data_IF_838053244981
#
_entry.id   IF_838053244981
#
_cell.length_a   1.000
_cell.length_b   1.000
_cell.length_c   1.000
_cell.angle_alpha   90.00
_cell.angle_beta   90.00
_cell.angle_gamma   90.00
#
_symmetry.space_group_name_H-M   'P 1'
#
loop_
_entity.id
_entity.type
_entity.pdbx_description
1 polymer ?
#
# COMPACT_ATOMS: atom_id res chain seq x y z
N UNK A 1 17.84 -7.76 9.70
CA UNK A 1 16.99 -8.46 10.68
C UNK A 1 16.31 -9.73 9.87
N UNK A 2 16.91 -11.47 10.08
CA UNK A 2 16.40 -12.20 9.54
C UNK A 2 15.23 -12.26 10.16
N UNK A 3 13.91 -11.56 9.23
CA UNK A 3 12.48 -11.92 9.50
C UNK A 3 12.46 -13.39 9.37
N UNK A 4 11.92 -13.62 10.44
CA UNK A 4 11.23 -15.80 10.10
C UNK A 4 10.43 -15.32 9.61
N UNK A 5 9.60 -16.32 8.54
CA UNK A 5 8.33 -16.10 8.00
C UNK A 5 7.31 -16.69 8.67
N UNK A 6 6.28 -16.14 9.13
CA UNK A 6 4.92 -16.53 10.22
C UNK A 6 3.56 -16.51 9.76
N UNK A 7 3.03 -17.66 9.34
CA UNK A 7 1.66 -17.58 9.27
C UNK A 7 0.80 -16.95 9.91
N UNK A 8 0.50 -16.29 10.20
CA UNK A 8 -0.35 -15.19 10.78
C UNK A 8 -2.09 -15.33 10.37
N UNK A 9 -2.59 -16.00 11.88
CA UNK A 9 -4.30 -15.59 11.28
C UNK A 9 -4.67 -14.26 11.07
N UNK A 10 -5.70 -13.92 10.64
CA UNK A 10 -6.36 -11.83 10.31
C UNK A 10 -6.31 -12.17 12.10
N UNK A 11 -5.88 -10.97 12.02
CA UNK A 11 -6.17 -10.18 13.51
C UNK A 11 -7.99 -9.77 13.79
N UNK A 12 -8.81 -10.07 12.89
CA UNK A 12 -9.91 -9.32 12.93
C UNK A 12 -10.77 -10.44 11.94
N UNK A 13 -12.22 -10.92 12.09
CA UNK A 13 -12.79 -11.90 11.30
C UNK A 13 -13.26 -10.50 10.12
N UNK A 14 -13.96 -9.61 10.01
CA UNK A 14 -13.48 -9.14 8.72
C UNK A 14 -12.11 -8.85 7.75
N UNK A 15 -11.44 -10.20 7.67
CA UNK A 15 -10.33 -10.48 6.91
C UNK A 15 -10.02 -11.19 6.86
N UNK A 16 -10.78 -12.36 6.92
CA UNK A 16 -11.55 -13.52 6.37
C UNK A 16 -12.69 -13.34 5.24
N UNK A 17 -12.59 -13.65 4.17
CA UNK A 17 -13.60 -13.35 3.36
C UNK A 17 -13.05 -14.38 2.07
N UNK A 18 -14.82 -14.49 1.40
CA UNK A 18 -15.02 -15.31 0.13
C UNK A 18 -14.78 -14.77 -0.65
N UNK A 19 -13.75 -14.91 -1.73
CA UNK A 19 -13.89 -14.52 -2.89
C UNK A 19 -14.08 -15.02 -4.64
N UNK A 20 -14.21 -14.88 -5.41
CA UNK A 20 -15.38 -15.44 -6.31
C UNK A 20 -14.34 -15.63 -7.78
N UNK A 21 -13.57 -15.68 -8.14
CA UNK A 21 -12.57 -15.97 -8.64
C UNK A 21 -13.37 -16.26 -10.38
N UNK A 22 -12.14 -15.84 -11.20
CA UNK A 22 -13.07 -15.61 -12.69
C UNK A 22 -12.85 -17.53 -13.34
N UNK A 23 -13.48 -17.90 -13.97
CA UNK A 23 -13.19 -19.49 -14.93
C UNK A 23 -12.02 -19.24 -14.94
N UNK A 24 -11.30 -18.51 -16.36
CA UNK A 24 -9.71 -18.47 -16.23
C UNK A 24 -8.91 -18.67 -14.95
N UNK A 25 -8.93 -17.77 -13.96
CA UNK A 25 -8.24 -18.01 -12.87
C UNK A 25 -8.30 -19.34 -12.41
N UNK A 26 -9.33 -20.10 -12.05
CA UNK A 26 -9.77 -20.96 -11.76
C UNK A 26 -8.99 -22.12 -12.10
N UNK A 27 -9.29 -22.03 -13.83
CA UNK A 27 -8.82 -23.03 -14.23
C UNK A 27 -6.90 -22.84 -14.59
N UNK A 28 -6.47 -22.17 -14.57
CA UNK A 28 -5.25 -21.84 -14.33
C UNK A 28 -4.67 -22.50 -12.83
N UNK A 29 -5.41 -22.08 -11.76
CA UNK A 29 -5.11 -22.68 -10.09
C UNK A 29 -5.48 -24.37 -10.55
N UNK A 30 -6.39 -24.83 -10.90
CA UNK A 30 -6.50 -26.33 -11.15
C UNK A 30 -5.23 -26.90 -11.77
N UNK A 31 -4.90 -26.64 -13.06
CA UNK A 31 -4.11 -27.07 -13.58
C UNK A 31 -2.24 -26.77 -13.04
N UNK A 32 -2.43 -25.85 -12.23
CA UNK A 32 -0.94 -25.44 -11.28
C UNK A 32 -1.30 -26.64 -9.67
N UNK A 33 -2.27 -26.73 -9.31
CA UNK A 33 -2.42 -27.81 -8.61
C UNK A 33 -2.32 -29.60 -8.68
N UNK A 34 -2.29 -29.32 -10.16
CA UNK A 34 -2.25 -31.14 -10.18
C UNK A 34 -0.90 -31.27 -10.83
N UNK A 35 0.41 -29.97 -10.63
CA UNK A 35 1.71 -30.20 -10.78
C UNK A 35 2.51 -29.95 -9.65
N UNK A 36 1.15 -29.82 -8.38
CA UNK A 36 1.54 -29.31 -6.98
C UNK A 36 1.32 -30.57 -5.76
N UNK A 37 2.52 -31.51 -5.34
CA UNK A 37 2.10 -31.93 -4.01
C UNK A 37 2.02 -31.55 -2.19
N UNK A 38 1.58 -30.40 -2.36
CA UNK A 38 1.80 -29.67 -1.13
C UNK A 38 0.56 -29.42 -0.43
N UNK A 39 0.79 -28.96 0.68
CA UNK A 39 -0.39 -28.43 1.64
C UNK A 39 -1.05 -27.14 0.94
N UNK A 40 -0.07 -26.49 0.72
CA UNK A 40 0.26 -25.13 0.40
C UNK A 40 -0.22 -24.76 -1.12
N UNK A 41 -1.07 -24.27 -1.48
CA UNK A 41 -1.04 -23.57 -3.10
C UNK A 41 -0.03 -23.64 -3.62
N UNK A 42 0.77 -22.69 -3.27
CA UNK A 42 2.24 -21.91 -3.39
C UNK A 42 3.54 -22.31 -2.61
N UNK A 43 4.16 -23.45 -2.82
CA UNK A 43 4.97 -23.93 -2.04
C UNK A 43 6.44 -23.37 -2.19
N UNK A 44 7.13 -23.38 -1.07
CA UNK A 44 8.67 -23.11 -1.55
C UNK A 44 9.46 -24.14 -2.20
N UNK A 45 10.27 -23.45 -3.26
CA UNK A 45 11.13 -24.28 -4.06
C UNK A 45 12.09 -25.30 -3.41
N UNK A 46 12.36 -24.09 -1.80
CA UNK A 46 13.68 -24.62 -1.01
C UNK A 46 13.68 -25.26 0.39
N UNK A 47 12.49 -25.46 0.90
CA UNK A 47 11.85 -26.05 1.83
C UNK A 47 11.05 -26.29 2.20
N UNK A 48 10.76 -27.90 2.23
CA UNK A 48 9.68 -28.94 2.65
C UNK A 48 8.57 -28.51 3.25
N UNK A 49 7.28 -28.43 3.24
CA UNK A 49 6.08 -28.24 3.37
C UNK A 49 5.87 -26.45 4.05
N UNK A 50 6.49 -25.89 3.45
CA UNK A 50 6.76 -24.35 3.51
C UNK A 50 5.95 -23.66 2.48
N UNK A 51 5.04 -22.28 2.39
CA UNK A 51 5.03 -21.57 1.58
C UNK A 51 6.10 -20.94 1.15
N UNK A 52 5.58 -20.46 -0.31
CA UNK A 52 6.65 -19.19 -0.76
C UNK A 52 6.95 -17.65 -0.46
N UNK A 53 8.22 -18.04 -0.25
CA UNK A 53 8.54 -16.46 0.76
C UNK A 53 8.14 -15.24 -0.17
N UNK A 54 7.67 -14.32 0.59
CA UNK A 54 7.63 -13.08 -0.04
C UNK A 54 8.32 -12.39 -1.25
N UNK A 55 9.62 -12.80 -0.01
CA UNK A 55 10.78 -11.85 -1.38
C UNK A 55 11.10 -12.82 -2.63
N UNK A 56 11.20 -13.47 -2.09
CA UNK A 56 11.21 -14.48 -3.54
C UNK A 56 10.07 -14.07 -4.63
N UNK A 57 8.81 -13.88 -4.27
CA UNK A 57 7.92 -13.71 -5.23
C UNK A 57 7.98 -12.49 -5.66
N UNK A 58 8.84 -11.51 -4.94
CA UNK A 58 8.75 -9.85 -4.84
C UNK A 58 10.25 -9.64 -5.92
N UNK A 59 10.97 -10.80 -5.64
CA UNK A 59 12.05 -10.99 -7.17
C UNK A 59 11.33 -11.39 -8.01
N UNK A 60 11.19 -12.47 -8.33
CA UNK A 60 10.31 -12.91 -9.31
C UNK A 60 9.45 -11.75 -10.03
N UNK A 61 8.44 -11.34 -9.86
CA UNK A 61 7.66 -10.15 -10.10
C UNK A 61 8.89 -8.98 -10.91
N UNK A 62 9.85 -8.62 -10.16
CA UNK A 62 10.92 -7.78 -11.13
C UNK A 62 11.78 -8.41 -11.95
N UNK A 63 11.58 -10.13 -12.16
CA UNK A 63 12.03 -10.81 -13.21
C UNK A 63 11.53 -10.74 -13.87
N UNK A 64 10.11 -11.13 -14.39
CA UNK A 64 8.81 -10.90 -15.43
C UNK A 64 8.67 -9.82 -15.90
N UNK A 65 8.76 -8.86 -15.08
CA UNK A 65 8.47 -7.01 -15.97
C UNK A 65 9.93 -6.92 -16.69
N UNK A 66 11.39 -7.19 -16.26
CA UNK A 66 12.04 -7.11 -16.94
C UNK A 66 12.52 -7.64 -18.21
N UNK A 67 12.08 -8.65 -18.30
CA UNK A 67 11.76 -9.22 -19.28
C UNK A 67 10.56 -8.90 -20.56
N UNK A 68 9.92 -8.63 -19.79
CA UNK A 68 8.28 -8.03 -20.69
C UNK A 68 8.86 -6.86 -20.88
N UNK A 69 9.95 -6.10 -20.86
CA UNK A 69 10.26 -4.71 -20.73
C UNK A 69 9.10 -3.43 -20.44
N UNK A 70 8.92 -4.03 -19.38
CA UNK A 70 7.80 -3.22 -18.58
C UNK A 70 8.74 -2.57 -17.62
N UNK A 71 7.85 -1.02 -16.96
CA UNK A 71 8.17 -0.31 -16.12
C UNK A 71 8.34 -0.99 -14.83
N UNK A 72 8.66 -1.09 -13.59
CA UNK A 72 9.16 -1.22 -12.11
C UNK A 72 7.79 -0.78 -11.24
N UNK A 73 7.17 -2.20 -11.25
CA UNK A 73 6.08 -2.14 -10.20
C UNK A 73 6.49 -2.55 -8.84
N UNK A 74 5.59 -1.72 -7.94
CA UNK A 74 6.21 -2.94 -6.52
C UNK A 74 4.58 -3.80 -6.72
N UNK A 75 4.59 -4.93 -5.90
CA UNK A 75 3.99 -6.06 -5.73
C UNK A 75 2.70 -5.98 -5.18
N UNK A 76 2.14 -4.14 -4.49
CA UNK A 76 1.08 -3.93 -3.51
C UNK A 76 0.15 -3.52 -5.33
N UNK A 77 0.96 -2.81 -5.85
CA UNK A 77 0.40 -1.84 -7.51
C UNK A 77 -0.21 -2.67 -8.54
N UNK A 78 -0.04 -4.39 -8.28
CA UNK A 78 -0.71 -5.38 -9.08
C UNK A 78 -2.27 -5.13 -8.46
N UNK A 79 -2.76 -4.96 -6.99
CA UNK A 79 -3.85 -5.05 -6.96
C UNK A 79 -4.78 -3.61 -6.76
N UNK A 80 -3.78 -2.30 -6.65
CA UNK A 80 -4.36 -1.08 -7.16
C UNK A 80 -5.00 -1.16 -8.53
N UNK A 81 -4.11 -2.00 -9.25
CA UNK A 81 -4.25 -2.18 -11.13
C UNK A 81 -5.54 -3.21 -11.32
N UNK A 82 -6.13 -4.08 -10.06
CA UNK A 82 -7.13 -4.63 -10.31
C UNK A 82 -8.13 -3.82 -9.74
N UNK A 83 -8.43 -2.79 -8.51
CA UNK A 83 -8.81 -2.17 -8.17
C UNK A 83 -9.35 -1.04 -9.41
N UNK A 84 -8.62 -0.60 -9.71
CA UNK A 84 -8.85 0.25 -10.78
C UNK A 84 -9.03 -0.26 -12.35
N UNK A 85 -9.02 -1.17 -12.62
CA UNK A 85 -9.57 -1.77 -14.27
C UNK A 85 -11.05 -2.68 -13.35
N UNK A 86 -11.06 -3.12 -12.29
CA UNK A 86 -12.59 -2.97 -11.80
C UNK A 86 -13.41 -2.15 -11.60
N UNK A 87 -13.26 -0.78 -11.28
CA UNK A 87 -14.15 0.28 -11.03
C UNK A 87 -14.17 0.30 -13.05
N UNK A 88 -13.11 0.65 -13.70
CA UNK A 88 -13.86 0.92 -14.85
C UNK A 88 -14.56 0.07 -15.36
N UNK A 89 -14.61 -1.51 -15.29
CA UNK A 89 -15.94 -1.99 -16.01
C UNK A 89 -17.10 -2.01 -15.32
N UNK A 90 -17.33 -1.14 -14.47
CA UNK A 90 -18.53 -1.08 -13.77
C UNK A 90 -18.67 -1.79 -12.18
N UNK A 91 -17.68 -1.97 -11.94
CA UNK A 91 -18.17 -2.69 -10.55
C UNK A 91 -18.09 -1.79 -9.37
N UNK A 92 -19.28 -1.80 -8.53
CA UNK A 92 -19.76 -0.81 -7.35
C UNK A 92 -18.63 -1.38 -6.03
N UNK A 93 -18.48 0.19 -5.80
CA UNK A 93 -17.67 0.37 -5.11
C UNK A 93 -17.83 -0.78 -3.55
N UNK A 94 -19.18 -0.87 -3.18
CA UNK A 94 -19.26 -1.83 -2.09
C UNK A 94 -18.53 -2.80 -2.37
N UNK A 95 -19.21 -3.76 -3.63
CA UNK A 95 -18.65 -5.11 -3.66
C UNK A 95 -17.02 -4.91 -3.92
N UNK A 96 -16.55 -4.13 -4.27
CA UNK A 96 -14.89 -3.91 -4.84
C UNK A 96 -14.43 -4.02 -3.34
N UNK A 97 -14.79 -3.05 -2.35
CA UNK A 97 -14.30 -2.57 -0.98
C UNK A 97 -14.37 -4.15 0.01
N UNK A 98 -16.07 -5.05 -0.29
CA UNK A 98 -15.76 -6.56 0.40
C UNK A 98 -14.66 -7.46 -0.09
N UNK A 99 -14.75 -7.44 -1.79
CA UNK A 99 -13.28 -8.39 -2.57
C UNK A 99 -12.55 -7.98 -1.45
N UNK A 100 -11.87 -6.79 -1.67
CA UNK A 100 -10.57 -6.24 -1.67
C UNK A 100 -10.50 -6.24 -0.45
N UNK A 101 -11.15 -6.01 0.70
CA UNK A 101 -11.08 -6.39 1.98
C UNK A 101 -10.32 -5.28 2.64
N UNK A 102 -10.70 -4.16 2.43
CA UNK A 102 -9.80 -3.02 3.27
C UNK A 102 -10.72 -2.68 4.27
N UNK A 103 -9.55 -2.91 5.62
CA UNK A 103 -10.20 -2.19 7.05
C UNK A 103 -10.29 -0.71 7.29
N UNK A 104 -10.05 0.38 6.38
CA UNK A 104 -10.51 1.49 5.82
C UNK A 104 -10.60 1.35 4.64
N UNK A 105 -12.41 1.84 4.49
CA UNK A 105 -12.69 2.28 3.26
C UNK A 105 -11.88 3.39 2.51
N UNK A 106 -11.59 4.27 3.45
CA UNK A 106 -10.82 5.97 3.41
C UNK A 106 -9.67 5.85 1.98
N UNK A 107 -8.75 4.61 2.32
CA UNK A 107 -7.27 4.75 1.53
C UNK A 107 -8.03 4.72 0.17
N UNK A 108 -8.98 3.80 -0.61
CA UNK A 108 -9.65 3.67 -1.54
C UNK A 108 -11.14 4.37 -2.25
N UNK A 109 -11.37 4.74 -1.25
CA UNK A 109 -12.58 5.71 -1.95
C UNK A 109 -12.19 6.79 -1.75
N UNK A 110 -11.19 7.70 -0.96
CA UNK A 110 -10.50 9.13 -1.24
C UNK A 110 -9.76 9.00 -2.76
N UNK A 111 -9.39 8.25 -3.39
CA UNK A 111 -8.48 8.20 -4.25
C UNK A 111 -9.78 7.93 -5.86
N UNK A 112 -10.89 7.33 -5.45
CA UNK A 112 -11.13 7.02 -6.94
C UNK A 112 -12.91 7.44 -6.87
N UNK A 113 -13.18 7.84 -5.95
CA UNK A 113 -15.12 8.66 -5.32
C UNK A 113 -15.14 9.44 -6.64
N UNK A 114 -14.33 9.77 -7.25
CA UNK A 114 -15.16 10.52 -8.42
C UNK A 114 -16.55 9.79 -9.63
N UNK A 115 -17.63 9.65 -8.84
CA UNK A 115 -18.54 9.00 -9.84
C UNK A 115 -18.82 9.72 -11.19
N UNK A 116 -17.82 9.14 -12.27
CA UNK A 116 -18.33 9.60 -13.62
C UNK A 116 -19.84 9.76 -13.72
N UNK A 117 -20.47 10.57 -14.72
CA UNK A 117 -21.80 10.80 -16.00
C UNK A 117 -21.74 9.53 -16.42
N UNK A 118 -20.55 8.79 -16.68
CA UNK A 118 -20.66 7.65 -17.55
C UNK A 118 -21.26 6.76 -16.21
N UNK A 119 -20.65 6.57 -15.30
CA UNK A 119 -21.14 5.39 -13.89
C UNK A 119 -22.34 5.55 -14.11
N UNK A 120 -23.44 6.83 -14.05
CA UNK A 120 -24.61 6.84 -13.25
C UNK A 120 -25.52 6.45 -14.43
N UNK A 121 -24.85 6.79 -15.86
CA UNK A 121 -25.79 6.19 -17.18
C UNK A 121 -25.78 4.70 -17.12
N UNK A 122 -24.65 4.23 -16.65
CA UNK A 122 -24.44 2.51 -16.89
C UNK A 122 -25.44 2.02 -15.66
N UNK A 123 -25.35 2.82 -14.30
CA UNK A 123 -26.06 2.34 -13.43
C UNK A 123 -27.69 2.28 -13.90
N UNK A 124 -28.17 3.56 -14.56
CA UNK A 124 -29.61 3.67 -14.74
C UNK A 124 -29.61 2.24 -15.80
N UNK A 125 -29.09 2.39 -17.18
CA UNK A 125 -29.12 1.48 -17.70
C UNK A 125 -29.56 -0.28 -17.27
N UNK A 126 -28.57 -0.05 -16.41
CA UNK A 126 -28.51 -1.70 -15.23
C UNK A 126 -30.20 -1.77 -14.50
N UNK A 127 -30.59 -0.39 -14.20
CA UNK A 127 -31.85 -0.59 -13.65
C UNK A 127 -33.17 -1.13 -14.40
N UNK A 128 -32.86 -0.21 -15.50
CA UNK A 128 -34.27 -0.29 -16.43
C UNK A 128 -33.86 -1.97 -17.59
N UNK A 129 -32.91 -2.62 -17.25
CA UNK A 129 -33.10 -3.40 -17.91
C UNK A 129 -33.40 -4.88 -16.51
N UNK A 130 -32.62 -4.05 -15.60
CA UNK A 130 -33.20 -5.47 -14.29
C UNK A 130 -35.07 -5.11 -13.97
N UNK A 131 -35.34 -3.99 -13.49
CA UNK A 131 -36.92 -3.92 -13.35
C UNK A 131 -37.89 -3.53 -14.35
N UNK A 132 -37.24 -2.74 -15.54
CA UNK A 132 -37.95 -2.63 -16.64
C UNK A 132 -38.10 -3.47 -17.80
N UNK A 133 -37.01 -4.73 -17.49
CA UNK A 133 -36.99 -5.57 -18.34
C UNK A 133 -37.07 -5.14 -20.08
N UNK A 134 -36.76 -3.71 -19.91
CA UNK A 134 -36.38 -3.12 -21.48
C UNK A 134 -35.25 -3.75 -22.07
N UNK A 135 -34.90 -3.96 -23.70
CA UNK A 135 -33.79 -4.29 -23.79
C UNK A 135 -33.02 -2.75 -24.54
N UNK A 136 -32.29 -2.50 -23.58
CA UNK A 136 -31.55 -1.28 -24.25
C UNK A 136 -30.54 -1.45 -24.97
N UNK A 137 -30.84 -0.67 -26.34
CA UNK A 137 -29.32 -0.84 -26.93
C UNK A 137 -28.24 -0.90 -26.49
N UNK A 138 -27.23 -1.55 -26.97
CA UNK A 138 -25.66 -2.16 -26.35
C UNK A 138 -25.20 -0.59 -27.47
N UNK A 139 -25.13 0.38 -26.43
CA UNK A 139 -24.51 1.52 -26.70
C UNK A 139 -23.05 0.93 -26.82
N UNK A 140 -22.54 1.07 -27.99
CA UNK A 140 -21.10 0.23 -28.33
C UNK A 140 -20.31 1.22 -27.56
N UNK A 141 -19.22 0.48 -26.70
CA UNK A 141 -18.23 0.85 -26.42
C UNK A 141 -17.23 2.46 -26.75
N UNK A 142 -18.21 3.33 -26.01
CA UNK A 142 -17.30 4.50 -26.65
C UNK A 142 -15.66 4.25 -26.05
N UNK A 143 -15.09 4.52 -27.35
CA UNK A 143 -13.67 4.86 -26.85
C UNK A 143 -13.50 5.47 -25.84
N UNK A 144 -13.17 5.22 -24.23
CA UNK A 144 -13.04 6.14 -23.42
C UNK A 144 -11.47 6.49 -24.07
N UNK A 145 -11.42 7.72 -24.41
CA UNK A 145 -9.91 8.64 -24.40
C UNK A 145 -9.10 8.13 -23.52
N UNK A 146 -7.56 7.13 -23.72
CA UNK A 146 -7.20 6.44 -22.27
C UNK A 146 -6.73 8.09 -21.72
N UNK A 147 -6.89 8.63 -20.88
CA UNK A 147 -6.36 9.17 -19.59
C UNK A 147 -5.85 8.06 -18.68
N UNK A 148 -4.31 7.67 -19.49
CA UNK A 148 -3.36 6.98 -18.48
C UNK A 148 -3.65 8.02 -17.50
N UNK A 149 -4.68 7.73 -16.29
CA UNK A 149 -3.74 8.12 -14.95
C UNK A 149 -2.80 7.25 -14.98
N UNK A 150 -1.62 8.57 -15.14
CA UNK A 150 0.06 8.16 -15.35
C UNK A 150 0.50 7.94 -13.54
N UNK A 151 0.35 6.81 -13.58
CA UNK A 151 0.79 6.26 -12.39
C UNK A 151 1.83 6.48 -12.11
N UNK A 152 2.46 8.34 -12.08
CA UNK A 152 3.49 8.31 -11.24
C UNK A 152 4.03 7.20 -9.81
N UNK A 153 4.80 6.35 -10.02
CA UNK A 153 5.28 5.98 -8.94
C UNK A 153 6.46 7.23 -8.44
N UNK A 154 5.60 8.00 -7.52
CA UNK A 154 6.33 9.01 -6.70
C UNK A 154 7.89 7.69 -6.35
N UNK A 155 8.81 8.33 -6.15
CA UNK A 155 9.86 7.44 -5.76
C UNK A 155 10.11 8.24 -4.91
N UNK A 156 9.08 8.26 -3.78
CA UNK A 156 9.63 9.16 -2.84
C UNK A 156 10.66 9.52 -2.26
N UNK A 157 11.30 10.92 -2.80
CA UNK A 157 12.13 11.28 -2.06
C UNK A 157 13.16 10.56 -1.10
N UNK A 158 13.82 10.01 -1.20
CA UNK A 158 14.44 8.92 -0.07
C UNK A 158 15.61 10.50 0.63
N UNK A 159 14.56 10.83 1.61
CA UNK A 159 15.37 11.59 2.75
C UNK A 159 16.41 11.51 3.29
N UNK A 160 17.57 12.45 3.47
CA UNK A 160 18.82 11.95 3.89
C UNK A 160 17.88 11.32 5.65
N UNK A 161 18.70 10.58 6.09
CA UNK A 161 19.04 10.04 7.64
C UNK A 161 19.25 11.61 8.55
N UNK A 162 18.10 11.90 9.13
CA UNK A 162 18.49 12.89 10.52
C UNK A 162 17.71 13.86 10.35
N UNK A 163 17.03 14.03 8.60
CA UNK A 163 15.98 15.42 8.77
C UNK A 163 14.87 15.94 9.38
N UNK A 164 14.30 14.20 9.69
CA UNK A 164 12.77 14.55 10.36
C UNK A 164 11.45 14.12 9.37
N UNK A 165 10.70 13.74 9.90
CA UNK A 165 9.18 13.93 9.01
C UNK A 165 8.32 15.35 9.08
N UNK A 166 7.87 16.01 8.31
CA UNK A 166 6.74 16.34 8.49
C UNK A 166 5.51 16.38 7.24
N UNK A 167 4.20 15.95 8.47
CA UNK A 167 3.17 15.68 7.68
C UNK A 167 2.00 16.33 8.06
N UNK A 168 0.86 16.60 7.31
CA UNK A 168 -0.31 17.26 7.48
C UNK A 168 -1.28 16.27 8.47
N UNK A 169 -2.07 16.81 9.43
CA UNK A 169 -2.47 15.81 10.18
C UNK A 169 -4.47 16.49 9.75
N UNK A 170 -4.00 17.80 9.50
CA UNK A 170 -5.70 18.29 9.13
C UNK A 170 -5.58 19.19 8.51
N UNK A 171 -6.76 20.04 8.04
CA UNK A 171 -6.49 21.26 6.71
C UNK A 171 -5.99 22.56 7.09
N UNK A 172 -5.25 22.76 8.69
CA UNK A 172 -4.12 23.75 9.08
C UNK A 172 -3.88 23.63 10.03
N UNK A 173 -3.31 21.81 10.56
CA UNK A 173 -2.42 21.41 11.36
C UNK A 173 -1.36 20.39 10.80
N UNK A 174 -0.29 20.67 11.24
CA UNK A 174 1.15 20.33 10.40
C UNK A 174 1.74 19.39 11.65
N UNK A 175 1.83 18.35 11.54
CA UNK A 175 3.38 17.64 12.48
C UNK A 175 4.58 17.00 11.77
N UNK A 176 5.63 18.12 13.13
CA UNK A 176 7.12 17.86 12.84
C UNK A 176 7.32 16.54 13.46
N UNK A 177 8.29 15.10 13.21
CA UNK A 177 8.46 14.41 14.06
C UNK A 177 10.04 14.14 13.80
N UNK A 178 10.70 14.12 14.93
CA UNK A 178 12.31 13.80 14.66
C UNK A 178 12.31 12.43 15.90
N UNK A 179 13.05 11.50 15.41
CA UNK A 179 13.69 10.22 16.01
C UNK A 179 14.81 9.80 16.07
N UNK A 180 15.70 10.59 16.39
CA UNK A 180 17.12 10.25 16.78
C UNK A 180 17.15 8.51 17.74
N UNK A 181 18.41 8.04 17.28
CA UNK A 181 18.55 7.13 18.46
C UNK A 181 19.75 7.44 19.38
N UNK A 182 19.62 7.46 20.20
CA UNK A 182 19.97 7.17 21.91
C UNK A 182 21.45 7.08 21.81
N UNK A 183 22.77 7.21 22.54
CA UNK A 183 23.53 6.43 23.32
C UNK A 183 23.55 4.94 23.66
N UNK A 184 22.12 4.50 24.31
CA UNK A 184 21.66 3.50 24.79
C UNK A 184 20.99 2.50 23.76
N UNK A 185 21.27 2.96 22.67
CA UNK A 185 20.51 2.31 21.29
C UNK A 185 18.90 2.65 21.31
N UNK A 186 18.08 3.11 22.35
CA UNK A 186 16.44 3.53 22.34
C UNK A 186 16.57 4.38 21.54
N UNK A 187 15.23 4.84 21.03
CA UNK A 187 15.02 5.70 19.86
C UNK A 187 14.35 6.65 21.09
N UNK A 188 14.64 8.18 20.99
CA UNK A 188 14.21 9.10 21.68
C UNK A 188 13.22 10.13 20.52
N UNK A 189 11.65 9.96 20.31
CA UNK A 189 11.03 10.91 19.42
C UNK A 189 10.13 12.01 19.98
N UNK A 190 10.85 12.96 19.48
CA UNK A 190 10.07 13.97 20.24
C UNK A 190 9.05 14.40 18.77
N UNK A 191 7.46 15.43 19.07
CA UNK A 191 6.96 15.96 17.93
C UNK A 191 6.81 17.89 17.96
N UNK A 192 6.70 18.05 17.13
CA UNK A 192 5.91 19.72 16.64
C UNK A 192 5.19 19.53 16.54
N UNK A 193 4.23 20.81 16.60
CA UNK A 193 3.03 20.96 15.20
C UNK A 193 3.18 22.79 15.04
N UNK A 194 2.51 22.56 13.64
CA UNK A 194 2.38 24.10 13.24
C UNK A 194 1.24 23.96 12.35
N UNK A 195 0.62 25.75 12.20
CA UNK A 195 -0.59 25.92 11.07
C UNK A 195 -0.29 25.67 10.02
N UNK A 196 0.93 25.74 9.39
CA UNK A 196 1.48 26.59 8.28
C UNK A 196 3.02 24.97 7.91
N UNK A 197 3.31 24.51 6.74
CA UNK A 197 4.24 23.61 6.66
C UNK A 197 5.84 24.44 6.81
N UNK A 198 5.63 25.58 6.43
CA UNK A 198 6.71 26.35 6.63
C UNK A 198 6.87 26.28 8.14
N UNK A 199 6.27 26.99 9.30
CA UNK A 199 6.18 27.07 10.68
C UNK A 199 6.52 25.80 11.27
N UNK A 200 5.98 24.64 10.42
CA UNK A 200 5.92 23.39 11.13
C UNK A 200 7.56 22.91 10.78
N UNK A 201 8.12 22.97 9.48
CA UNK A 201 9.62 23.05 9.27
C UNK A 201 10.66 23.71 10.36
N UNK A 202 10.35 24.96 10.30
CA UNK A 202 11.23 25.72 11.31
C UNK A 202 11.58 25.10 12.50
N UNK A 203 10.62 24.97 13.49
CA UNK A 203 10.15 23.88 14.30
C UNK A 203 10.86 22.75 14.85
N UNK A 204 10.41 22.06 13.69
CA UNK A 204 11.29 20.78 13.41
C UNK A 204 13.27 21.18 13.28
N UNK A 205 13.21 22.33 13.09
CA UNK A 205 14.94 22.35 12.88
C UNK A 205 15.76 22.39 13.70
N UNK A 206 14.63 23.46 14.84
CA UNK A 206 15.02 23.77 16.49
C UNK A 206 15.22 22.63 16.98
N UNK A 207 14.25 21.68 17.03
CA UNK A 207 13.59 20.57 17.89
C UNK A 207 14.95 19.23 17.33
N UNK A 208 15.42 19.50 16.13
CA UNK A 208 16.51 18.52 15.50
C UNK A 208 17.79 18.95 16.32
N UNK A 209 18.28 20.20 16.27
CA UNK A 209 19.38 20.81 16.92
C UNK A 209 19.35 20.31 18.58
N UNK A 210 18.18 21.00 19.19
CA UNK A 210 17.95 20.80 20.81
C UNK A 210 18.60 18.78 20.83
N UNK A 211 17.85 18.18 19.88
CA UNK A 211 17.93 16.82 20.44
C UNK A 211 19.71 16.54 20.11
N UNK A 212 20.31 17.06 19.01
CA UNK A 212 21.32 16.42 18.49
C UNK A 212 22.36 16.90 19.86
N UNK A 213 21.98 18.06 20.66
CA UNK A 213 22.91 18.87 21.57
C UNK A 213 22.59 17.91 22.66
N UNK A 214 21.55 17.59 22.73
CA UNK A 214 21.40 16.55 24.17
C UNK A 214 22.56 14.70 24.31
N UNK A 215 21.87 14.31 22.85
CA UNK A 215 22.29 13.02 22.70
C UNK A 215 24.23 13.89 22.51
N UNK A 216 24.77 14.70 22.41
CA UNK A 216 26.55 14.67 22.44
C UNK A 216 26.61 14.96 23.37
N UNK A 217 25.70 15.93 24.39
CA UNK A 217 26.10 15.89 25.78
C UNK A 217 26.34 14.36 26.70
N UNK A 218 25.23 13.84 26.59
CA UNK A 218 24.99 12.62 27.18
C UNK A 218 26.13 11.45 26.70
N UNK A 219 26.56 11.64 25.25
CA UNK A 219 27.85 10.66 24.23
C UNK A 219 29.10 11.25 24.78
N UNK A 220 28.97 13.03 25.65
CA UNK A 220 30.18 13.02 26.45
C UNK A 220 30.31 12.96 27.74
N UNK A 221 29.43 12.92 28.09
CA UNK A 221 29.04 12.19 30.06
C UNK A 221 29.18 10.62 30.00
N UNK A 222 29.30 10.18 29.09
CA UNK A 222 29.39 8.85 29.10
C UNK A 222 30.54 8.16 28.81
N UNK A 223 31.17 8.74 27.94
CA UNK A 223 32.73 8.92 27.89
C UNK A 223 33.54 9.50 29.10
N UNK A 224 33.59 10.77 29.75
CA UNK A 224 33.79 10.98 30.46
C UNK A 224 33.73 10.05 31.73
N UNK A 225 32.54 9.25 32.01
CA UNK A 225 32.22 8.30 33.26
C UNK A 225 33.08 6.76 33.11
N UNK A 226 33.10 6.37 31.90
CA UNK A 226 33.96 5.52 31.05
C UNK A 226 35.46 5.66 31.47
N UNK A 227 35.88 6.22 31.78
CA UNK A 227 37.45 7.07 31.78
C UNK A 227 38.06 7.84 32.79
N UNK A 228 36.91 6.81 33.77
CA UNK A 228 37.70 7.46 35.89
C UNK A 228 38.63 6.13 35.85
N UNK A 229 39.99 6.11 36.69
CA UNK A 229 40.98 5.85 36.52
C UNK A 229 40.39 4.40 37.85
#
# INVERSE_FOLDING_TARGET
MRGKLTVSQPKTDAAVRTIVLSPAVTEQLRRYREQVDSRWIFPSPKKEDAPRDPAAVRKLLSQVLKRAQCLKVRFHDLRHTFVTTALEYGMDVKTLSAVVGHRSSSTTLNVYTHVTKAMERQAAAKIDQGIGKQEVPQEEPQEKHLTMTTFWTDPGKRRKPGTGCVNQIGDHLWEGRYSPGGPDGKQRSRNVYGHTPEECEEKLKVLIETMKAEIQAERRQLREAGNRP
#
